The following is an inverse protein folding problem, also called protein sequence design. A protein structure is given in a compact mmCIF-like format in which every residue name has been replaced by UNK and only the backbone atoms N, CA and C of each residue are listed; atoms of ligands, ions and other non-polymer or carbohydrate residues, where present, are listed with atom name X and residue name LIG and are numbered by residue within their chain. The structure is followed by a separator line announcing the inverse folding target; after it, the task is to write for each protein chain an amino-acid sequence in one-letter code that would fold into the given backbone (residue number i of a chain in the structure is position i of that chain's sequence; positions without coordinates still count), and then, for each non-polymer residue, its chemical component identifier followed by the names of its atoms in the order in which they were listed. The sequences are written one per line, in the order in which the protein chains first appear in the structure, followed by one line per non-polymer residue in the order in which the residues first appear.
data_IF_373888777244
#
_entry.id   IF_373888777244
#
_cell.length_a   1.000
_cell.length_b   1.000
_cell.length_c   1.000
_cell.angle_alpha   90.00
_cell.angle_beta   90.00
_cell.angle_gamma   90.00
#
_symmetry.space_group_name_H-M   'P 1'
#
loop_
_entity.id
_entity.type
_entity.pdbx_description
1 polymer ?
#
# COMPACT_ATOMS: atom_id res chain seq x y z
N UNK A 1 4.14 13.58 7.96
CA UNK A 1 4.57 14.08 6.35
C UNK A 1 3.79 13.28 5.56
N UNK A 2 2.68 13.53 4.54
CA UNK A 2 1.61 13.27 3.82
C UNK A 2 2.17 12.45 2.77
N UNK A 3 2.28 11.18 2.75
CA UNK A 3 2.79 10.22 1.76
C UNK A 3 2.17 10.29 0.49
N UNK A 4 3.31 11.05 -0.58
CA UNK A 4 3.09 11.56 -1.47
C UNK A 4 3.12 10.22 -2.50
N UNK A 5 2.89 8.58 -2.23
CA UNK A 5 3.20 7.74 -2.75
C UNK A 5 4.44 8.10 -3.85
N UNK A 6 5.45 9.06 -3.92
CA UNK A 6 6.60 9.10 -4.70
C UNK A 6 6.34 9.81 -5.74
N UNK A 7 5.26 10.59 -5.81
CA UNK A 7 5.17 11.58 -6.87
C UNK A 7 6.08 12.97 -6.63
N UNK A 8 6.56 13.12 -7.14
CA UNK A 8 6.92 14.80 -7.16
C UNK A 8 5.72 15.71 -7.24
N UNK A 9 5.20 16.02 -8.00
CA UNK A 9 4.10 16.72 -7.91
C UNK A 9 3.00 16.84 -7.13
N UNK A 10 2.99 15.90 -6.23
CA UNK A 10 2.16 15.45 -5.11
C UNK A 10 2.78 16.11 -4.21
N UNK A 11 4.10 15.86 -3.99
CA UNK A 11 4.41 16.67 -3.28
C UNK A 11 4.96 18.10 -3.05
N UNK A 12 5.08 18.22 -4.33
CA UNK A 12 4.94 20.26 -4.76
C UNK A 12 3.88 20.43 -4.22
N UNK A 13 2.40 20.07 -4.71
CA UNK A 13 1.49 20.36 -4.25
C UNK A 13 1.38 20.65 -2.57
N UNK A 14 1.81 19.69 -2.12
CA UNK A 14 1.47 19.96 -0.36
C UNK A 14 2.00 20.84 -0.25
N UNK A 15 3.19 21.17 -0.43
CA UNK A 15 4.48 21.50 -0.42
C UNK A 15 3.93 23.32 -0.40
N UNK A 16 3.09 23.36 -1.42
CA UNK A 16 2.83 24.70 -1.75
C UNK A 16 1.69 24.92 -0.53
N UNK A 17 0.43 24.48 -0.67
CA UNK A 17 -0.50 24.48 0.24
C UNK A 17 0.25 24.75 1.22
N UNK A 18 0.79 23.95 2.25
CA UNK A 18 1.24 24.38 3.44
C UNK A 18 2.10 25.77 3.78
N UNK A 19 2.72 26.32 2.39
CA UNK A 19 3.50 27.49 2.32
C UNK A 19 2.52 28.66 1.96
N UNK A 20 1.14 28.38 1.37
CA UNK A 20 -0.40 29.37 1.11
C UNK A 20 -0.36 30.10 2.72
N UNK A 21 -0.94 28.73 3.52
CA UNK A 21 -1.21 28.23 4.99
C UNK A 21 -0.47 29.11 5.65
N UNK A 22 0.95 28.89 5.68
CA UNK A 22 1.68 29.64 6.23
C UNK A 22 1.62 31.28 6.05
N UNK A 23 1.82 31.52 4.83
CA UNK A 23 1.49 33.27 4.62
C UNK A 23 0.20 33.59 4.99
N UNK A 24 -1.35 33.07 4.74
CA UNK A 24 -2.60 33.46 5.37
C UNK A 24 -2.21 33.97 6.40
N UNK A 25 -1.23 32.42 7.37
CA UNK A 25 -1.49 32.95 9.26
C UNK A 25 -0.56 34.39 9.19
N UNK A 26 0.37 34.53 8.54
CA UNK A 26 1.03 35.29 8.42
C UNK A 26 0.35 37.00 8.47
N UNK A 27 -0.58 36.88 7.25
CA UNK A 27 -1.04 38.05 7.14
C UNK A 27 -2.46 38.22 8.12
N UNK A 28 -3.23 37.62 8.81
CA UNK A 28 -4.08 37.34 9.93
C UNK A 28 -3.29 38.02 11.30
N UNK A 29 -2.14 38.84 11.51
CA UNK A 29 -1.61 39.16 12.27
C UNK A 29 -1.03 38.47 13.56
N UNK A 30 -1.22 36.73 12.95
CA UNK A 30 -0.52 35.98 14.40
C UNK A 30 0.69 36.96 13.85
N UNK A 31 1.50 37.41 14.96
CA UNK A 31 3.11 37.88 15.00
C UNK A 31 3.89 37.11 15.46
N UNK A 32 4.25 35.82 14.18
CA UNK A 32 5.10 34.73 14.62
C UNK A 32 6.47 35.53 13.56
N UNK A 33 7.19 36.22 14.45
CA UNK A 33 8.74 36.72 13.48
C UNK A 33 9.52 35.82 13.16
N UNK A 34 9.33 34.58 13.29
CA UNK A 34 9.80 33.60 12.45
C UNK A 34 8.95 32.63 11.32
N UNK A 35 9.30 32.32 10.53
CA UNK A 35 8.91 31.40 9.39
C UNK A 35 8.65 30.12 9.71
N UNK A 36 9.60 29.33 10.21
CA UNK A 36 10.20 28.42 10.81
C UNK A 36 8.79 28.10 11.64
N UNK A 37 8.44 29.16 13.04
CA UNK A 37 7.45 28.68 13.76
C UNK A 37 5.47 28.83 13.16
N UNK A 38 5.97 29.71 12.03
CA UNK A 38 4.39 29.72 11.26
C UNK A 38 4.61 28.40 10.34
N UNK A 39 5.53 27.95 10.11
CA UNK A 39 5.43 26.66 8.70
C UNK A 39 5.11 25.40 10.08
N UNK A 40 5.67 25.45 11.61
CA UNK A 40 5.77 24.40 12.32
C UNK A 40 4.23 24.65 12.74
N UNK A 41 3.47 25.70 12.74
CA UNK A 41 1.72 25.76 13.26
C UNK A 41 1.47 25.45 12.08
N UNK A 42 1.79 25.88 10.96
CA UNK A 42 0.77 25.29 9.74
C UNK A 42 0.35 24.16 9.46
N UNK A 43 2.06 23.32 10.19
CA UNK A 43 2.17 21.60 10.28
C UNK A 43 1.27 20.85 11.41
N UNK A 44 1.32 21.79 11.91
CA UNK A 44 1.10 20.88 14.01
C UNK A 44 -0.15 22.28 14.01
N UNK A 45 -0.60 22.99 13.96
CA UNK A 45 -2.19 22.91 13.86
C UNK A 45 -3.22 22.57 13.72
N UNK A 46 -3.18 21.68 13.19
CA UNK A 46 -4.51 20.84 12.17
C UNK A 46 -4.47 21.19 10.72
N UNK A 47 -3.57 21.15 10.03
CA UNK A 47 -3.38 21.89 8.96
C UNK A 47 -3.10 20.76 8.34
N UNK A 48 -3.43 19.73 8.27
CA UNK A 48 -3.34 18.27 7.36
C UNK A 48 -4.61 18.50 6.45
N UNK A 49 -4.40 18.19 5.25
CA UNK A 49 -5.84 17.98 4.66
C UNK A 49 -6.60 16.86 5.22
N UNK A 50 -7.73 17.40 6.09
CA UNK A 50 -8.51 16.53 6.57
C UNK A 50 -9.23 15.51 5.71
N UNK A 51 -9.46 15.68 4.19
CA UNK A 51 -9.59 14.56 3.48
C UNK A 51 -8.91 13.43 3.27
N UNK A 52 -7.39 13.21 3.56
CA UNK A 52 -6.74 12.22 3.48
C UNK A 52 -5.83 11.85 5.23
N UNK A 53 -5.97 12.62 6.15
CA UNK A 53 -5.30 11.91 7.35
C UNK A 53 -5.25 10.72 7.69
N UNK A 54 -4.49 9.71 7.07
CA UNK A 54 -4.60 8.66 7.51
C UNK A 54 -3.79 8.11 8.67
N UNK A 55 -3.09 8.94 8.99
CA UNK A 55 -2.77 8.73 10.68
C UNK A 55 -3.40 9.04 11.56
N UNK A 56 -3.95 9.94 11.71
CA UNK A 56 -5.11 10.32 12.63
C UNK A 56 -6.87 9.46 12.32
N UNK A 57 -6.86 8.99 11.28
CA UNK A 57 -7.57 7.56 11.69
C UNK A 57 -7.34 6.81 11.70
N UNK A 58 -5.92 6.19 11.70
CA UNK A 58 -5.41 4.93 12.65
C UNK A 58 -5.39 5.15 13.73
N UNK A 59 -4.66 6.28 14.46
CA UNK A 59 -5.06 6.84 15.49
C UNK A 59 -6.97 6.70 16.11
N UNK A 60 -7.10 6.95 15.75
CA UNK A 60 -8.80 7.29 16.24
C UNK A 60 -9.36 5.68 16.27
N UNK A 61 -9.26 4.98 15.43
CA UNK A 61 -9.03 3.84 15.52
C UNK A 61 -8.71 2.39 16.49
N UNK A 62 -7.48 2.64 15.90
CA UNK A 62 -6.73 1.43 16.70
C UNK A 62 -6.21 2.15 18.42
N UNK A 63 -5.91 3.44 18.71
CA UNK A 63 -5.30 3.94 19.97
C UNK A 63 -6.34 3.89 21.03
N UNK A 64 -6.14 3.37 21.98
CA UNK A 64 -7.30 3.71 23.56
C UNK A 64 -6.29 4.78 23.97
N UNK A 65 -6.85 6.44 23.50
CA UNK A 65 -6.63 7.36 24.55
C UNK A 65 -6.90 6.96 25.79
N UNK A 66 -5.97 7.30 27.02
CA UNK A 66 -6.24 7.47 28.13
C UNK A 66 -5.90 9.16 28.13
N UNK A 67 -7.28 9.58 28.65
CA UNK A 67 -7.63 10.65 29.34
C UNK A 67 -6.11 11.18 29.98
N UNK A 68 -5.04 12.12 29.83
CA UNK A 68 -3.83 12.77 30.39
C UNK A 68 -4.71 13.55 31.38
N UNK A 69 -6.34 13.88 31.27
CA UNK A 69 -6.64 15.61 32.10
C UNK A 69 -7.56 14.30 33.14
N UNK A 70 -7.76 13.19 32.89
CA UNK A 70 -8.62 12.31 33.94
C UNK A 70 -7.35 11.88 34.57
N UNK A 71 -6.29 11.80 34.42
CA UNK A 71 -4.86 11.52 34.97
C UNK A 71 -4.68 12.59 36.48
N UNK A 72 -4.51 13.68 35.45
CA UNK A 72 -4.38 14.74 36.34
C UNK A 72 -5.17 15.58 37.20
N UNK A 73 -6.28 15.20 36.65
CA UNK A 73 -8.17 15.36 37.67
C UNK A 73 -8.03 14.63 38.78
N UNK A 74 -7.30 13.24 38.57
CA UNK A 74 -7.34 12.20 39.61
C UNK A 74 -5.99 12.86 40.33
N UNK A 75 -5.37 13.45 39.87
CA UNK A 75 -4.06 13.79 40.92
C UNK A 75 -4.51 14.83 41.64
N UNK A 76 -5.51 15.93 41.42
CA UNK A 76 -5.60 16.57 42.43
C UNK A 76 -6.81 16.30 43.03
N UNK A 77 -7.31 14.95 42.72
CA UNK A 77 -8.47 14.85 43.88
C UNK A 77 -10.06 15.58 43.83
N UNK A 78 -9.88 16.17 42.85
CA UNK A 78 -11.39 16.55 41.93
C UNK A 78 -12.23 15.86 40.65
N UNK A 79 -12.34 14.70 41.69
CA UNK A 79 -13.29 13.71 40.79
C UNK A 79 -14.59 13.42 40.91
N UNK A 80 -15.38 14.19 40.39
CA UNK A 80 -16.63 14.26 40.42
C UNK A 80 -16.50 12.92 39.77
N UNK A 81 -18.17 12.07 40.01
CA UNK A 81 -17.96 10.70 39.33
C UNK A 81 -19.23 10.94 38.20
N UNK A 82 -19.33 12.44 37.94
CA UNK A 82 -20.28 12.75 36.83
C UNK A 82 -19.13 13.06 35.73
N UNK A 83 -18.31 13.18 35.91
CA UNK A 83 -17.03 13.70 34.78
C UNK A 83 -16.66 12.32 34.20
N UNK A 84 -17.23 11.65 33.86
CA UNK A 84 -17.53 10.96 32.31
C UNK A 84 -17.40 10.84 31.33
N UNK A 85 -16.22 12.20 31.25
CA UNK A 85 -16.07 12.61 29.81
C UNK A 85 -15.33 10.88 29.07
N UNK A 86 -15.64 9.81 29.35
CA UNK A 86 -16.01 8.45 28.05
C UNK A 86 -16.96 8.41 27.14
N UNK A 87 -17.71 9.43 26.97
CA UNK A 87 -19.13 9.29 26.05
C UNK A 87 -18.45 10.28 24.83
N UNK A 88 -18.24 8.77 23.88
CA UNK A 88 -18.01 8.79 22.66
C UNK A 88 -16.29 8.52 21.77
N UNK A 89 -16.27 7.52 21.92
CA UNK A 89 -14.96 6.76 21.18
C UNK A 89 -15.59 6.16 19.65
N UNK A 90 -16.72 5.65 19.77
CA UNK A 90 -17.30 5.27 18.53
C UNK A 90 -17.51 6.51 17.81
N UNK A 91 -17.73 7.68 18.28
CA UNK A 91 -18.85 8.91 17.33
C UNK A 91 -17.37 9.32 17.26
N UNK A 92 -16.52 9.38 17.47
CA UNK A 92 -14.73 10.10 17.35
C UNK A 92 -14.40 9.61 16.09
N UNK A 93 -14.35 7.81 16.11
CA UNK A 93 -14.04 7.27 15.41
C UNK A 93 -15.07 7.18 13.79
N UNK A 94 -15.84 7.19 13.93
CA UNK A 94 -17.04 7.52 12.78
C UNK A 94 -16.87 8.82 11.94
N UNK A 95 -16.17 10.02 13.31
CA UNK A 95 -16.11 11.25 12.30
C UNK A 95 -14.89 11.15 11.64
N UNK A 96 -13.99 10.62 12.47
CA UNK A 96 -12.68 10.37 11.82
C UNK A 96 -12.30 9.90 10.54
N UNK A 97 -13.22 8.83 10.44
CA UNK A 97 -13.71 8.07 9.05
C UNK A 97 -14.40 9.16 8.25
N UNK A 98 -15.54 10.05 8.92
CA UNK A 98 -16.65 10.77 7.93
C UNK A 98 -15.59 11.99 7.03
N UNK A 99 -14.46 12.61 8.10
CA UNK A 99 -13.46 13.30 7.82
C UNK A 99 -12.57 13.03 6.56
N UNK A 100 -12.05 11.68 6.39
CA UNK A 100 -11.56 10.84 5.68
C UNK A 100 -11.96 11.13 4.03
N UNK A 101 -13.43 11.25 4.12
CA UNK A 101 -13.79 11.29 2.77
C UNK A 101 -13.46 10.19 1.28
N UNK A 102 -13.06 8.92 1.72
CA UNK A 102 -13.16 7.95 1.10
C UNK A 102 -12.86 6.61 1.45
N UNK A 103 -14.12 6.02 1.82
CA UNK A 103 -14.26 4.61 2.32
C UNK A 103 -13.25 3.34 1.46
N UNK A 104 -13.16 3.49 0.23
CA UNK A 104 -12.18 2.29 -0.17
C UNK A 104 -10.66 2.31 0.35
N UNK A 105 -10.26 3.49 0.41
CA UNK A 105 -8.97 3.92 1.18
C UNK A 105 -8.91 4.00 2.49
N UNK A 106 -10.02 4.29 3.07
CA UNK A 106 -10.29 3.68 4.93
C UNK A 106 -10.17 2.04 5.04
N UNK A 107 -10.77 1.77 4.21
CA UNK A 107 -11.41 -0.24 4.48
C UNK A 107 -9.31 -0.63 3.97
N UNK A 108 -8.86 -0.03 2.87
CA UNK A 108 -7.25 -0.58 2.76
C UNK A 108 -6.24 -0.39 3.58
N UNK A 109 -6.66 1.05 4.45
CA UNK A 109 -5.60 1.15 5.69
C UNK A 109 -6.13 0.62 6.60
N UNK A 110 -7.31 0.26 7.17
CA UNK A 110 -7.88 -0.80 7.90
C UNK A 110 -7.21 -2.22 8.09
N UNK A 111 -7.20 -2.75 6.85
CA UNK A 111 -6.63 -4.01 6.44
C UNK A 111 -5.47 -3.89 6.82
N UNK A 112 -4.38 -2.70 6.37
CA UNK A 112 -3.25 -2.97 6.10
C UNK A 112 -2.33 -3.10 7.66
N UNK A 113 -3.62 -2.40 8.96
CA UNK A 113 -2.91 -1.87 9.99
C UNK A 113 -3.41 -3.30 10.67
N UNK A 114 -4.24 -3.68 10.44
CA UNK A 114 -4.83 -4.60 11.57
C UNK A 114 -3.55 -5.97 11.83
N UNK A 115 -3.00 -6.15 10.73
CA UNK A 115 -1.95 -6.97 11.50
C UNK A 115 -0.87 -6.48 12.15
N UNK A 116 -0.47 -4.98 12.05
CA UNK A 116 0.69 -4.70 12.65
C UNK A 116 0.46 -3.93 14.01
N UNK A 117 -0.48 -4.16 14.06
CA UNK A 117 -0.63 -3.04 15.76
C UNK A 117 -0.99 -3.88 16.47
N UNK A 118 0.24 -3.67 18.04
CA UNK A 118 0.19 -4.73 18.84
C UNK A 118 -0.69 -4.33 19.88
N UNK A 119 -1.82 -5.62 20.08
CA UNK A 119 -3.12 -5.14 21.07
C UNK A 119 -2.60 -5.53 22.30
N UNK A 120 -3.70 -4.88 23.06
CA UNK A 120 -3.48 -5.05 24.73
C UNK A 120 -3.68 -6.39 24.83
N UNK A 121 -4.58 -6.79 24.16
CA UNK A 121 -5.02 -8.63 24.09
C UNK A 121 -4.85 -8.98 23.35
N UNK A 122 -3.78 -10.17 22.95
CA UNK A 122 -3.75 -10.57 21.45
C UNK A 122 -4.51 -11.66 21.20
N UNK A 123 -5.69 -11.37 21.18
CA UNK A 123 -6.66 -12.82 20.82
C UNK A 123 -6.64 -12.80 19.25
N UNK A 124 -6.19 -13.83 18.72
CA UNK A 124 -6.62 -14.28 17.51
C UNK A 124 -7.94 -14.51 16.94
N UNK A 125 -8.71 -15.04 17.68
CA UNK A 125 -10.21 -14.48 17.72
C UNK A 125 -11.29 -13.11 16.76
N UNK A 126 -9.86 -12.11 17.88
CA UNK A 126 -10.56 -10.72 17.88
C UNK A 126 -10.25 -9.95 16.71
N UNK A 127 -9.09 -10.72 16.34
CA UNK A 127 -8.49 -10.04 15.24
C UNK A 127 -8.97 -10.63 13.90
N UNK A 128 -9.40 -11.87 14.10
CA UNK A 128 -10.16 -12.50 12.53
C UNK A 128 -11.43 -11.80 12.45
N UNK A 129 -12.19 -11.48 13.44
CA UNK A 129 -13.95 -11.40 13.54
C UNK A 129 -13.75 -9.68 13.12
N UNK A 130 -12.71 -8.93 13.37
CA UNK A 130 -12.31 -7.47 13.06
C UNK A 130 -12.36 -7.80 11.27
N UNK A 131 -11.47 -8.69 10.66
CA UNK A 131 -11.21 -9.19 9.47
C UNK A 131 -12.36 -9.60 8.70
N UNK A 132 -13.42 -10.28 9.41
CA UNK A 132 -14.61 -10.64 9.10
C UNK A 132 -15.90 -8.94 8.74
N UNK A 133 -15.99 -8.28 9.79
CA UNK A 133 -16.51 -7.12 9.44
C UNK A 133 -16.04 -5.95 8.46
N UNK A 134 -14.35 -5.92 8.50
CA UNK A 134 -14.00 -5.41 7.65
C UNK A 134 -13.95 -5.92 6.17
N UNK A 135 -14.18 -7.17 5.90
CA UNK A 135 -14.50 -7.82 4.66
C UNK A 135 -16.04 -7.51 4.22
N UNK A 136 -17.26 -8.08 5.34
CA UNK A 136 -18.89 -7.25 5.32
C UNK A 136 -18.35 -5.55 4.04
N UNK A 137 -18.00 -5.32 5.20
CA UNK A 137 -17.62 -3.42 5.03
C UNK A 137 -17.03 -3.04 3.58
N UNK A 138 -15.90 -4.25 2.75
CA UNK A 138 -15.72 -4.11 1.37
C UNK A 138 -16.70 -4.64 0.21
N UNK A 139 -18.04 -5.23 0.79
CA UNK A 139 -18.95 -5.40 0.19
C UNK A 139 -20.08 -4.52 0.30
N UNK A 140 -19.91 -3.44 1.23
CA UNK A 140 -20.99 -2.40 1.62
C UNK A 140 -20.40 -0.88 1.85
N UNK A 141 -19.99 -0.57 1.36
CA UNK A 141 -19.09 0.98 1.78
C UNK A 141 -20.18 1.82 2.81
N UNK A 142 -21.46 1.81 2.69
CA UNK A 142 -21.82 2.29 3.80
C UNK A 142 -21.95 1.85 5.34
N UNK A 143 -21.23 0.50 5.64
CA UNK A 143 -21.04 0.24 6.72
C UNK A 143 -19.38 0.72 7.29
N UNK A 144 -18.79 0.99 6.46
CA UNK A 144 -17.09 1.18 6.79
C UNK A 144 -16.76 2.36 8.24
N UNK A 145 -18.01 2.96 8.33
CA UNK A 145 -17.88 3.96 9.61
C UNK A 145 -17.83 2.80 11.18
N UNK A 146 -19.11 1.87 10.90
CA UNK A 146 -19.66 1.11 11.85
C UNK A 146 -18.76 -0.12 11.95
N UNK A 147 -18.17 -0.47 10.83
CA UNK A 147 -16.89 -1.62 10.94
C UNK A 147 -15.68 -0.67 11.86
N UNK A 148 -15.70 0.51 10.98
CA UNK A 148 -14.35 1.28 11.88
C UNK A 148 -14.57 1.07 13.29
N UNK A 149 -15.56 1.45 13.83
CA UNK A 149 -15.85 1.55 15.39
C UNK A 149 -15.59 0.31 16.55
N UNK A 150 -16.46 -0.63 15.51
CA UNK A 150 -16.36 -1.95 15.97
C UNK A 150 -15.19 -2.84 15.95
N UNK A 151 -13.94 -2.45 14.89
CA UNK A 151 -12.67 -2.79 15.36
C UNK A 151 -11.78 -1.99 16.26
N UNK A 152 -12.45 -0.80 16.42
CA UNK A 152 -11.68 0.44 17.62
C UNK A 152 -12.04 -0.59 18.65
N UNK A 153 -13.23 -0.91 19.66
CA UNK A 153 -14.18 -1.81 20.35
C UNK A 153 -13.33 -2.72 20.62
N UNK A 154 -12.63 -3.72 19.75
CA UNK A 154 -12.14 -5.19 19.69
C UNK A 154 -10.84 -5.03 19.77
N UNK A 155 -9.79 -4.26 18.93
CA UNK A 155 -8.78 -3.70 18.77
C UNK A 155 -7.91 -2.62 18.93
N UNK A 156 -8.35 -2.42 20.04
CA UNK A 156 -7.65 -1.59 20.86
C UNK A 156 -6.32 -1.98 21.57
N UNK A 157 -5.50 -0.99 20.76
CA UNK A 157 -4.37 -0.41 21.74
C UNK A 157 -3.57 0.27 22.42
N UNK A 158 -2.90 -0.25 23.83
CA UNK A 158 -2.24 0.28 24.65
C UNK A 158 -1.32 0.96 24.53
N UNK A 159 -1.59 2.47 24.26
CA UNK A 159 -0.10 3.26 24.03
C UNK A 159 0.00 3.89 22.94
N UNK A 160 1.18 4.53 23.29
CA UNK A 160 1.40 5.44 21.57
C UNK A 160 2.65 4.58 20.54
N UNK A 161 2.09 3.64 19.92
CA UNK A 161 2.38 2.68 18.74
C UNK A 161 2.69 3.79 17.57
N UNK A 162 4.15 3.88 17.73
CA UNK A 162 4.52 4.04 16.11
C UNK A 162 3.44 3.24 14.86
N UNK A 163 2.19 3.74 14.86
CA UNK A 163 1.28 2.73 13.81
C UNK A 163 2.18 3.76 12.55
N UNK A 164 2.66 3.48 12.03
CA UNK A 164 3.31 4.01 10.93
C UNK A 164 2.73 3.17 9.68
N UNK A 165 1.87 4.14 8.91
CA UNK A 165 1.24 3.78 7.97
C UNK A 165 1.93 2.80 6.80
N UNK A 166 2.29 1.37 7.92
CA UNK A 166 3.10 0.67 6.81
C UNK A 166 2.15 -0.28 5.69
N UNK A 167 2.00 0.44 4.58
CA UNK A 167 1.04 0.22 3.94
C UNK A 167 0.92 0.76 2.55
N UNK A 168 0.98 2.14 2.65
CA UNK A 168 1.26 2.83 1.35
C UNK A 168 2.14 2.48 0.15
N UNK A 169 2.89 2.00 0.22
CA UNK A 169 3.77 1.49 -0.17
C UNK A 169 3.53 0.14 -1.09
N UNK A 170 3.25 -0.52 -0.22
CA UNK A 170 3.29 -1.83 -0.21
C UNK A 170 2.08 -2.13 -0.66
N UNK A 171 0.97 -1.81 -0.43
CA UNK A 171 -0.87 -2.37 -0.76
C UNK A 171 -0.80 -2.22 -2.24
N UNK A 172 -1.20 -0.78 -2.67
CA UNK A 172 -1.33 -0.05 -3.99
C UNK A 172 -0.14 -0.37 -4.79
N UNK A 173 1.21 -0.47 -4.56
CA UNK A 173 1.95 -1.14 -5.37
C UNK A 173 1.96 -2.82 -5.76
N UNK A 174 1.50 -3.28 -4.40
CA UNK A 174 1.52 -4.93 -5.16
C UNK A 174 -0.21 -4.72 -5.90
N UNK A 175 -1.21 -4.25 -5.57
CA UNK A 175 -1.89 -4.19 -6.86
C UNK A 175 -1.53 -3.60 -7.99
N UNK A 176 -0.62 -2.34 -8.46
CA UNK A 176 -0.36 -2.13 -9.75
C UNK A 176 0.66 -2.98 -10.20
N UNK A 177 1.49 -4.01 -9.45
CA UNK A 177 2.51 -4.64 -9.62
C UNK A 177 1.80 -5.55 -10.08
N UNK A 178 0.31 -6.39 -9.71
CA UNK A 178 -0.29 -7.22 -9.67
C UNK A 178 -1.55 -7.58 -11.49
N UNK A 179 -1.49 -6.07 -11.53
CA UNK A 179 -1.95 -5.55 -12.68
C UNK A 179 -1.12 -5.49 -13.60
N UNK A 180 -0.10 -5.05 -13.21
CA UNK A 180 1.44 -4.24 -14.78
C UNK A 180 1.27 -6.49 -15.38
N UNK A 181 1.82 -7.12 -13.98
CA UNK A 181 1.93 -8.87 -14.30
C UNK A 181 0.91 -9.12 -15.25
N UNK A 182 -0.77 -8.87 -14.81
CA UNK A 182 -1.58 -9.76 -15.31
C UNK A 182 -1.60 -9.30 -17.18
N UNK A 183 -1.37 -7.72 -16.93
CA UNK A 183 -1.12 -7.57 -18.73
C UNK A 183 0.35 -7.78 -18.96
N UNK A 184 1.28 -7.95 -18.73
CA UNK A 184 2.32 -8.57 -19.30
C UNK A 184 2.04 -10.28 -19.68
N UNK A 185 1.45 -10.59 -18.58
CA UNK A 185 0.95 -12.52 -18.83
C UNK A 185 -0.04 -12.53 -20.23
N UNK A 186 -0.38 -11.40 -20.05
CA UNK A 186 -2.08 -11.35 -21.74
C UNK A 186 -1.20 -10.98 -22.78
N UNK A 187 -0.41 -9.95 -22.39
CA UNK A 187 0.60 -10.29 -23.32
C UNK A 187 1.54 -11.06 -23.93
N UNK A 188 1.90 -12.05 -23.73
CA UNK A 188 2.26 -13.16 -23.43
C UNK A 188 1.48 -14.36 -23.90
N UNK A 189 0.42 -14.60 -23.89
CA UNK A 189 -0.34 -15.36 -24.07
C UNK A 189 -0.60 -15.07 -25.28
N UNK A 190 -1.14 -13.93 -25.36
CA UNK A 190 -1.93 -13.46 -26.74
C UNK A 190 -0.68 -13.27 -28.16
N UNK A 191 0.54 -13.40 -27.47
CA UNK A 191 2.10 -14.40 -28.87
C UNK A 191 1.90 -15.65 -28.71
N UNK A 192 1.02 -16.65 -28.22
CA UNK A 192 1.61 -18.03 -28.19
C UNK A 192 0.75 -18.28 -29.33
N UNK A 193 0.96 -19.03 -30.04
CA UNK A 193 0.36 -19.91 -30.81
C UNK A 193 -0.86 -20.59 -30.30
N UNK A 194 -2.15 -20.63 -30.87
CA UNK A 194 -3.69 -20.29 -30.64
C UNK A 194 -3.68 -22.05 -30.13
N UNK A 195 -3.27 -22.60 -30.43
CA UNK A 195 -2.86 -23.96 -29.86
C UNK A 195 -2.40 -24.33 -28.38
N UNK A 196 -1.48 -23.71 -27.87
CA UNK A 196 -0.54 -23.66 -27.15
C UNK A 196 -1.26 -22.33 -26.13
N UNK A 197 -2.38 -21.79 -26.19
CA UNK A 197 -2.86 -20.57 -25.27
C UNK A 197 -3.62 -21.67 -24.17
N UNK A 198 -3.22 -21.16 -22.91
CA UNK A 198 -3.33 -21.48 -21.47
C UNK A 198 -4.49 -20.23 -21.20
N UNK A 199 -5.26 -20.60 -19.97
CA UNK A 199 -5.44 -19.73 -19.18
C UNK A 199 -4.25 -18.81 -18.52
N UNK A 200 -4.60 -17.75 -18.14
CA UNK A 200 -3.69 -16.88 -17.26
C UNK A 200 -2.75 -17.35 -16.03
N UNK A 201 -3.63 -18.34 -15.34
CA UNK A 201 -3.30 -18.99 -14.24
C UNK A 201 -2.20 -19.67 -14.39
N UNK A 202 -2.51 -20.91 -15.40
CA UNK A 202 -1.68 -22.13 -15.90
C UNK A 202 -0.83 -21.27 -16.85
N UNK A 203 -0.96 -20.40 -17.46
CA UNK A 203 0.39 -19.61 -18.20
C UNK A 203 1.74 -19.30 -17.31
N UNK A 204 1.30 -18.72 -16.23
CA UNK A 204 1.56 -17.85 -15.16
C UNK A 204 2.58 -18.88 -14.04
N UNK A 205 1.87 -20.13 -13.54
CA UNK A 205 2.11 -21.13 -12.91
C UNK A 205 2.67 -22.26 -13.41
N UNK A 206 2.60 -22.50 -14.90
CA UNK A 206 3.42 -24.12 -15.34
C UNK A 206 3.96 -23.50 -16.84
N UNK A 207 3.66 -23.15 -17.27
CA UNK A 207 3.82 -22.65 -18.89
C UNK A 207 5.12 -21.97 -19.02
N UNK A 208 5.32 -20.78 -18.19
CA UNK A 208 6.20 -19.84 -17.87
C UNK A 208 7.12 -20.91 -17.11
N UNK A 209 7.05 -21.52 -16.12
CA UNK A 209 8.09 -21.80 -15.36
C UNK A 209 8.89 -22.78 -16.09
N UNK A 210 8.14 -23.54 -16.75
CA UNK A 210 9.02 -25.06 -17.79
C UNK A 210 9.35 -24.48 -18.61
N UNK A 211 8.88 -23.57 -19.06
CA UNK A 211 9.92 -22.94 -20.30
C UNK A 211 11.16 -22.29 -19.88
N UNK A 212 10.94 -21.79 -18.35
CA UNK A 212 12.42 -21.31 -17.87
C UNK A 212 13.37 -22.27 -17.38
N UNK A 213 12.69 -23.45 -16.96
CA UNK A 213 13.73 -24.76 -16.77
C UNK A 213 14.32 -25.22 -18.03
N UNK A 214 13.41 -25.50 -19.22
CA UNK A 214 13.96 -25.38 -20.20
C UNK A 214 15.32 -25.35 -21.06
N UNK A 215 14.44 -23.60 -20.65
CA UNK A 215 15.92 -22.54 -20.74
C UNK A 215 17.70 -22.73 -20.38
N UNK A 216 17.13 -22.29 -18.66
CA UNK A 216 18.06 -22.92 -18.08
C UNK A 216 18.54 -24.21 -17.99
N UNK A 217 18.45 -24.89 -18.43
CA UNK A 217 18.75 -26.75 -18.56
C UNK A 217 19.94 -25.86 -19.71
N UNK A 218 21.06 -25.82 -19.38
CA UNK A 218 22.25 -24.72 -20.22
C UNK A 218 23.45 -26.01 -19.75
N UNK A 219 23.67 -27.18 -18.71
CA UNK A 219 24.21 -27.98 -19.06
C UNK A 219 24.45 -29.29 -19.58
N UNK A 220 23.52 -29.59 -21.15
CA UNK A 220 23.84 -30.36 -21.93
C UNK A 220 24.60 -30.57 -22.95
N UNK A 221 24.96 -31.78 -23.53
CA UNK A 221 26.15 -31.89 -24.82
C UNK A 221 25.68 -30.54 -26.10
N UNK A 222 24.69 -29.95 -26.08
CA UNK A 222 24.10 -28.64 -26.80
C UNK A 222 24.55 -27.60 -26.39
N UNK A 223 25.22 -27.08 -24.63
CA UNK A 223 25.39 -25.71 -24.58
C UNK A 223 25.94 -25.04 -24.85
N UNK A 224 25.96 -23.99 -25.39
CA UNK A 224 27.23 -23.20 -25.64
C UNK A 224 28.07 -23.05 -23.97
N UNK A 225 29.44 -23.44 -24.49
CA UNK A 225 30.65 -23.39 -23.04
C UNK A 225 31.57 -21.84 -23.30
N UNK A 226 30.79 -21.20 -24.75
CA UNK A 226 32.27 -20.22 -24.69
C UNK A 226 30.92 -19.19 -25.30
N UNK A 227 31.23 -17.80 -25.13
CA UNK A 227 30.94 -16.51 -25.41
C UNK A 227 30.87 -16.61 -27.42
N UNK A 228 29.76 -16.38 -28.26
CA UNK A 228 30.23 -16.47 -29.33
C UNK A 228 28.94 -15.25 -29.84
N UNK A 229 29.45 -14.24 -30.95
CA UNK A 229 29.20 -13.07 -31.50
C UNK A 229 27.92 -12.73 -32.52
N UNK A 230 27.86 -14.23 -32.83
CA UNK A 230 27.51 -14.40 -33.95
C UNK A 230 27.10 -15.85 -34.50
N UNK A 231 25.45 -16.13 -34.77
CA UNK A 231 25.13 -17.63 -35.29
C UNK A 231 26.24 -18.74 -36.18
N UNK A 232 26.55 -17.40 -37.15
CA UNK A 232 27.66 -18.53 -37.68
C UNK A 232 28.64 -18.94 -37.20
N UNK A 233 29.20 -18.67 -36.32
CA UNK A 233 30.11 -19.11 -35.43
C UNK A 233 30.16 -20.60 -34.67
N UNK A 234 29.00 -20.77 -34.25
CA UNK A 234 27.97 -22.24 -33.53
C UNK A 234 28.37 -23.28 -34.20
N UNK A 235 29.00 -24.20 -33.61
CA UNK A 235 29.27 -25.43 -34.12
C UNK A 235 27.36 -26.52 -34.55
N UNK A 236 27.61 -27.09 -35.46
CA UNK A 236 26.23 -28.07 -35.22
C UNK A 236 25.35 -28.78 -34.44
N UNK A 237 26.47 -29.03 -33.32
CA UNK A 237 25.80 -29.23 -32.28
C UNK A 237 25.30 -28.25 -31.53
N UNK A 238 26.17 -27.29 -31.33
CA UNK A 238 25.62 -25.86 -30.83
C UNK A 238 24.42 -25.17 -31.32
N UNK A 239 24.55 -24.75 -32.42
CA UNK A 239 23.04 -25.05 -33.47
C UNK A 239 21.95 -25.32 -33.18
N UNK A 240 22.24 -26.25 -33.08
CA UNK A 240 20.77 -27.17 -32.56
C UNK A 240 20.07 -26.92 -31.03
N UNK A 241 21.38 -26.74 -30.31
CA UNK A 241 20.70 -26.37 -29.04
C UNK A 241 19.96 -24.97 -29.25
N UNK A 242 20.79 -24.05 -30.07
CA UNK A 242 20.38 -22.28 -30.13
C UNK A 242 18.88 -22.70 -30.51
N UNK A 243 18.40 -23.27 -32.04
CA UNK A 243 17.49 -23.16 -32.65
C UNK A 243 16.35 -23.56 -31.24
N UNK A 244 16.54 -25.04 -30.79
CA UNK A 244 15.29 -25.10 -29.55
C UNK A 244 15.22 -24.30 -28.52
N UNK A 245 16.39 -23.53 -27.95
CA UNK A 245 15.66 -22.14 -27.24
C UNK A 245 15.02 -21.52 -27.83
N UNK A 246 15.21 -20.66 -29.36
CA UNK A 246 14.92 -19.87 -30.19
C UNK A 246 13.44 -20.71 -30.19
N UNK A 247 12.71 -21.58 -30.42
CA UNK A 247 11.66 -22.47 -30.49
C UNK A 247 11.02 -22.48 -29.34
N UNK A 248 11.64 -22.49 -28.29
CA UNK A 248 10.98 -22.32 -26.73
C UNK A 248 10.32 -20.95 -26.63
N UNK A 249 11.42 -20.24 -26.76
CA UNK A 249 10.78 -18.55 -26.77
C UNK A 249 9.92 -18.05 -27.46
N UNK A 250 9.67 -18.59 -28.95
CA UNK A 250 8.83 -17.99 -29.93
C UNK A 250 7.46 -18.79 -29.39
N UNK A 251 7.74 -19.93 -28.74
CA UNK A 251 6.53 -20.49 -28.56
C UNK A 251 6.20 -20.04 -26.69
N UNK A 252 6.62 -19.04 -25.84
CA UNK A 252 6.38 -18.28 -24.96
C UNK A 252 5.53 -17.14 -25.91
N UNK A 253 5.49 -17.07 -27.23
CA UNK A 253 5.39 -15.60 -27.75
C UNK A 253 6.33 -14.72 -27.61
N UNK A 254 7.48 -14.79 -27.19
CA UNK A 254 8.85 -14.01 -27.40
C UNK A 254 8.56 -13.71 -28.87
N UNK A 255 9.11 -12.97 -29.22
CA UNK A 255 9.82 -12.38 -30.59
C UNK A 255 11.24 -11.26 -30.42
N UNK A 256 11.54 -11.81 -31.64
CA UNK A 256 13.15 -10.53 -30.85
C UNK A 256 12.60 -9.46 -31.59
N UNK A 257 12.27 -8.28 -30.50
CA UNK A 257 12.49 -7.11 -30.82
C UNK A 257 13.62 -5.85 -31.72
N UNK A 258 13.29 -6.14 -33.13
CA UNK A 258 14.42 -5.33 -34.27
C UNK A 258 15.03 -4.03 -33.49
N UNK A 259 16.21 -3.89 -33.04
CA UNK A 259 16.96 -2.81 -32.63
C UNK A 259 16.61 -1.89 -34.20
N UNK A 260 15.74 -0.71 -33.59
CA UNK A 260 15.67 -0.38 -35.02
C UNK A 260 16.88 0.49 -34.72
N UNK A 261 17.69 0.60 -35.70
CA UNK A 261 18.98 0.72 -35.98
C UNK A 261 18.55 2.56 -36.16
N UNK A 262 18.75 3.91 -34.92
CA UNK A 262 18.24 4.87 -35.44
C UNK A 262 17.32 5.95 -34.13
N UNK A 263 17.67 5.40 -33.08
CA UNK A 263 16.92 6.75 -31.85
C UNK A 263 18.22 7.11 -31.19
#
# INVERSE_FOLDING_TARGET
MTSAGGDIRSCLHTLQFVATRARANLEEGRKTADIQAALEMAVGGGGKDMRNDKQSVVKAVFTRERDDKVLTKRKKGRFNKDDEGLKDKPGRVMSALDGFNDDSRALTLLFDTLPSAKYTDPNFKRTAASREILSMAACNSRIVRVAGAAVSAMCGTEGRQDLRSGGDKDSWSRRARGERNKGTLQQLRDGMRPLDRRGLDVTATEVIPTATIRLGEGGGRHALKRAVSGIGMLSEGEKEGFDRRVEILRGLGLTYRREREGE
#
